data_IF_151162330215
#
_entry.id   IF_151162330215
#
_cell.length_a   1.000
_cell.length_b   1.000
_cell.length_c   1.000
_cell.angle_alpha   90.00
_cell.angle_beta   90.00
_cell.angle_gamma   90.00
#
_symmetry.space_group_name_H-M   'P 1'
#
loop_
_entity.id
_entity.type
_entity.pdbx_description
1 polymer ?
#
# COMPACT_ATOMS: atom_id res chain seq x y z
N UNK A 1 17.66 45.46 18.13
CA UNK A 1 17.03 44.58 17.35
C UNK A 1 16.95 43.25 16.70
N UNK A 2 16.62 42.44 17.65
CA UNK A 2 17.47 40.98 17.71
C UNK A 2 16.61 40.50 16.44
N UNK A 3 16.96 40.07 15.40
CA UNK A 3 16.19 39.08 13.96
C UNK A 3 15.93 37.55 14.60
N UNK A 4 14.57 36.91 14.87
CA UNK A 4 14.25 36.12 15.14
C UNK A 4 14.09 35.95 13.79
N UNK A 5 14.81 34.75 12.90
CA UNK A 5 14.62 33.93 12.61
C UNK A 5 13.80 32.74 12.34
N UNK A 6 12.85 32.44 11.93
CA UNK A 6 11.75 31.29 12.02
C UNK A 6 12.08 30.24 10.90
N UNK A 7 12.67 29.58 11.25
CA UNK A 7 13.58 28.28 10.29
C UNK A 7 12.09 27.39 10.16
N UNK A 8 10.87 27.65 9.22
CA UNK A 8 9.66 26.89 8.83
C UNK A 8 10.78 25.70 8.36
N UNK A 9 10.83 24.45 9.39
CA UNK A 9 11.01 22.90 8.93
C UNK A 9 9.54 22.51 8.09
N UNK A 10 10.40 22.27 6.40
CA UNK A 10 9.35 21.54 5.93
C UNK A 10 8.25 20.51 6.61
N UNK A 11 6.85 20.53 6.74
CA UNK A 11 6.43 19.49 7.53
C UNK A 11 6.52 18.43 6.11
N UNK A 12 7.31 17.42 6.43
CA UNK A 12 6.87 16.12 5.24
C UNK A 12 5.96 15.68 5.83
N UNK A 13 4.56 15.46 4.46
CA UNK A 13 3.41 14.88 5.38
C UNK A 13 3.44 13.52 5.41
N UNK A 14 2.97 12.64 6.64
CA UNK A 14 3.03 11.45 6.93
C UNK A 14 2.25 10.57 5.93
N UNK A 15 3.13 9.60 5.03
CA UNK A 15 2.55 8.18 4.61
C UNK A 15 1.01 7.93 5.60
N UNK A 16 0.00 8.17 4.56
CA UNK A 16 -1.15 7.72 5.59
C UNK A 16 -2.05 6.33 4.95
N UNK A 17 -1.63 5.91 3.85
CA UNK A 17 -2.80 5.24 3.16
C UNK A 17 -1.95 4.58 1.67
N UNK A 18 -2.01 3.28 1.19
CA UNK A 18 -1.60 2.19 0.14
C UNK A 18 -2.89 2.26 -0.45
N UNK A 19 -2.63 2.84 -2.15
CA UNK A 19 -3.71 2.65 -3.00
C UNK A 19 -3.47 0.76 -3.01
N UNK A 20 -4.66 0.46 -3.17
CA UNK A 20 -4.97 -1.12 -3.08
C UNK A 20 -5.67 -1.48 -4.79
N UNK A 21 -6.26 -0.47 -5.68
CA UNK A 21 -6.58 -1.03 -6.77
C UNK A 21 -7.22 0.52 -7.56
N UNK A 22 -6.85 0.75 -8.96
CA UNK A 22 -7.12 1.86 -9.72
C UNK A 22 -7.64 1.38 -11.01
N UNK A 23 -9.48 1.33 -11.18
CA UNK A 23 -9.82 1.22 -12.21
C UNK A 23 -10.23 2.79 -12.85
N UNK A 24 -10.08 3.23 -14.28
CA UNK A 24 -10.16 3.94 -15.07
C UNK A 24 -8.78 5.43 -14.45
N UNK A 25 -9.04 6.46 -14.57
CA UNK A 25 -8.33 7.40 -14.95
C UNK A 25 -8.26 8.20 -13.43
N UNK A 26 -7.53 7.96 -12.54
CA UNK A 26 -7.04 8.64 -10.83
C UNK A 26 -5.70 9.52 -11.33
N UNK A 27 -5.96 10.51 -10.83
CA UNK A 27 -4.82 11.77 -10.86
C UNK A 27 -4.47 12.30 -9.20
N UNK A 28 -2.97 12.23 -9.10
CA UNK A 28 -2.49 12.72 -7.73
C UNK A 28 -2.25 14.35 -8.45
N UNK A 29 -3.01 15.33 -7.59
CA UNK A 29 -2.37 16.95 -8.10
C UNK A 29 -1.15 17.12 -7.09
N UNK A 30 -0.01 17.30 -8.18
CA UNK A 30 1.59 17.40 -7.57
C UNK A 30 2.17 18.45 -8.69
N UNK A 31 2.49 19.94 -7.62
CA UNK A 31 2.73 20.79 -8.83
C UNK A 31 2.01 21.43 -10.10
N UNK A 32 3.04 21.42 -10.75
CA UNK A 32 1.99 22.37 -12.09
C UNK A 32 1.50 20.68 -12.62
N UNK A 33 1.65 19.54 -13.10
CA UNK A 33 1.35 18.82 -13.43
C UNK A 33 0.57 17.27 -13.16
N UNK A 34 -0.69 17.00 -13.07
CA UNK A 34 -1.16 15.62 -12.61
C UNK A 34 -0.04 14.63 -12.19
N UNK A 35 -0.01 13.66 -11.74
CA UNK A 35 0.47 12.37 -11.71
C UNK A 35 -0.45 11.22 -11.97
N UNK A 36 -0.65 9.99 -12.85
CA UNK A 36 -1.47 9.40 -13.28
C UNK A 36 -1.13 8.30 -11.58
N UNK A 37 -2.35 8.08 -10.94
CA UNK A 37 -1.72 7.26 -9.56
C UNK A 37 -2.58 5.66 -10.12
N UNK A 38 -1.12 4.76 -9.57
CA UNK A 38 -0.87 3.65 -9.75
C UNK A 38 -1.44 2.55 -8.56
N UNK A 39 -1.56 1.06 -8.92
CA UNK A 39 -2.17 0.35 -7.54
C UNK A 39 -0.57 0.25 -6.80
N UNK A 40 -0.93 0.05 -5.41
CA UNK A 40 0.45 0.21 -4.71
C UNK A 40 0.98 1.41 -4.42
N UNK A 41 0.60 2.38 -5.19
CA UNK A 41 1.54 3.53 -5.14
C UNK A 41 0.86 4.43 -3.01
N UNK A 42 1.60 4.84 -2.73
CA UNK A 42 1.36 5.21 -0.96
C UNK A 42 1.12 6.88 -1.26
N UNK A 43 -0.17 6.92 -0.42
CA UNK A 43 -0.39 8.26 -0.40
C UNK A 43 -0.01 8.72 0.92
N UNK A 44 0.16 10.66 1.05
CA UNK A 44 0.68 11.49 2.14
C UNK A 44 -0.98 11.90 2.64
N UNK A 45 -0.69 12.59 3.70
CA UNK A 45 -1.63 13.33 3.88
C UNK A 45 -1.49 14.55 3.52
N UNK A 46 -2.43 15.10 3.32
CA UNK A 46 -3.01 16.59 2.10
C UNK A 46 -2.62 16.09 0.94
N UNK A 47 -2.20 14.74 0.66
CA UNK A 47 -2.77 14.55 -1.47
C UNK A 47 -3.84 14.53 -1.85
N UNK A 48 -3.68 15.28 -2.50
CA UNK A 48 -5.00 15.63 -3.60
C UNK A 48 -5.39 14.81 -4.51
N UNK A 49 -6.25 13.92 -5.18
CA UNK A 49 -6.87 12.95 -5.87
C UNK A 49 -8.11 13.38 -6.93
N UNK A 50 -8.19 13.32 -8.06
CA UNK A 50 -8.71 13.51 -9.27
C UNK A 50 -9.32 12.35 -9.68
N UNK A 51 -11.01 12.01 -9.37
CA UNK A 51 -11.34 10.64 -9.78
C UNK A 51 -12.10 11.08 -11.37
N UNK A 52 -11.89 10.71 -12.55
CA UNK A 52 -12.61 10.85 -13.86
C UNK A 52 -14.03 10.05 -13.29
N UNK A 53 -14.68 10.34 -14.68
CA UNK A 53 -16.05 9.56 -15.02
C UNK A 53 -15.70 8.31 -14.79
N UNK A 54 -16.46 7.53 -14.14
CA UNK A 54 -16.14 6.21 -14.05
C UNK A 54 -14.61 5.73 -13.57
N UNK A 55 -14.17 6.01 -13.12
CA UNK A 55 -12.84 6.04 -12.01
C UNK A 55 -13.25 5.25 -10.80
N UNK A 56 -13.19 4.30 -10.59
CA UNK A 56 -13.00 3.50 -8.93
C UNK A 56 -11.18 3.63 -8.36
N UNK A 57 -11.15 3.96 -7.21
CA UNK A 57 -10.58 4.07 -5.95
C UNK A 57 -10.77 3.12 -5.01
N UNK A 58 -9.22 1.67 -4.64
CA UNK A 58 -9.32 1.36 -3.54
C UNK A 58 -8.30 1.57 -2.73
N UNK A 59 -8.25 2.03 -1.18
CA UNK A 59 -7.13 2.44 -0.59
C UNK A 59 -7.35 2.00 0.97
N UNK A 60 -6.05 1.58 1.58
CA UNK A 60 -6.38 0.61 2.54
C UNK A 60 -5.43 1.76 3.59
N UNK A 61 -6.05 2.67 4.94
CA UNK A 61 -4.91 3.20 5.78
C UNK A 61 -4.46 2.59 6.80
N UNK A 62 -3.39 3.20 7.45
CA UNK A 62 -2.55 2.96 7.99
C UNK A 62 -2.63 2.78 9.57
N UNK A 63 -3.38 3.78 9.50
CA UNK A 63 -3.20 4.31 11.28
C UNK A 63 -4.65 3.60 12.03
N UNK A 64 -5.49 3.34 11.24
CA UNK A 64 -6.98 3.39 11.75
C UNK A 64 -7.78 1.57 11.23
N UNK A 65 -7.04 1.40 10.18
CA UNK A 65 -7.17 0.05 9.34
C UNK A 65 -8.85 0.24 8.53
N UNK A 66 -8.83 1.38 8.74
CA UNK A 66 -9.91 1.47 7.09
C UNK A 66 -9.76 1.55 5.74
N UNK A 67 -10.48 0.59 5.30
CA UNK A 67 -10.54 0.52 3.65
C UNK A 67 -11.36 1.06 2.84
N UNK A 68 -11.00 1.75 2.28
CA UNK A 68 -12.49 3.17 1.52
C UNK A 68 -12.14 2.70 0.11
N UNK A 69 -13.70 2.26 -0.46
CA UNK A 69 -13.59 2.25 -2.14
C UNK A 69 -14.86 3.49 -2.59
N UNK A 70 -13.46 4.19 -3.51
CA UNK A 70 -14.54 5.46 -3.77
C UNK A 70 -14.85 5.25 -5.72
N UNK A 71 -15.40 6.06 -5.82
CA UNK A 71 -16.28 5.60 -7.13
C UNK A 71 -16.59 7.56 -7.60
N UNK A 72 -15.66 7.47 -8.79
CA UNK A 72 -15.85 8.97 -9.66
C UNK A 72 -17.52 9.39 -10.18
N UNK A 73 -17.41 10.97 -10.51
CA UNK A 73 -16.63 11.62 -10.60
C UNK A 73 -16.07 12.69 -9.08
N UNK A 74 -15.11 12.91 -8.94
CA UNK A 74 -15.06 14.26 -8.01
C UNK A 74 -13.24 14.24 -7.46
N UNK A 75 -13.45 14.90 -6.56
CA UNK A 75 -12.43 15.03 -5.60
C UNK A 75 -11.75 14.38 -4.62
N UNK A 76 -10.73 13.84 -3.76
CA UNK A 76 -10.16 13.66 -2.81
C UNK A 76 -9.19 14.23 -2.39
N UNK A 77 -8.94 14.84 -0.79
CA UNK A 77 -8.37 15.04 0.21
C UNK A 77 -7.65 13.79 1.17
N UNK A 78 -6.83 13.68 1.19
CA UNK A 78 -6.10 12.07 1.91
C UNK A 78 -5.33 12.93 3.24
N UNK A 79 -6.46 11.94 4.16
CA UNK A 79 -5.92 12.26 5.81
C UNK A 79 -5.52 11.42 6.25
N UNK A 80 -5.32 11.12 7.59
CA UNK A 80 -4.46 9.66 7.84
C UNK A 80 -6.20 8.64 8.92
N UNK A 81 -7.38 9.97 8.64
CA UNK A 81 -8.59 9.39 9.01
C UNK A 81 -9.10 8.39 8.26
N UNK A 82 -9.30 9.28 6.91
CA UNK A 82 -10.13 8.91 5.79
C UNK A 82 -10.06 9.87 4.28
N UNK A 83 -10.64 9.35 3.56
CA UNK A 83 -10.60 10.44 2.32
C UNK A 83 -11.76 11.37 2.52
N UNK A 84 -11.26 12.67 2.66
CA UNK A 84 -12.03 14.12 2.38
C UNK A 84 -12.82 14.19 0.76
N UNK A 85 -13.88 13.95 0.88
CA UNK A 85 -14.56 14.03 -0.77
C UNK A 85 -15.08 15.40 -1.00
N UNK A 86 -14.54 16.01 -2.01
CA UNK A 86 -14.88 17.34 -2.81
C UNK A 86 -15.94 16.22 -4.09
N UNK A 87 -17.11 16.75 -3.96
CA UNK A 87 -17.84 16.19 -5.28
C UNK A 87 -17.98 14.53 -5.27
N UNK A 88 -17.74 13.67 -4.59
CA UNK A 88 -17.74 12.50 -4.64
C UNK A 88 -18.89 11.98 -3.70
N UNK A 89 -19.25 10.83 -4.15
CA UNK A 89 -20.45 9.93 -3.10
C UNK A 89 -19.68 9.39 -1.77
N UNK A 90 -20.46 9.04 -0.65
CA UNK A 90 -20.34 8.77 0.26
C UNK A 90 -18.98 7.25 -0.16
N UNK A 91 -18.39 7.21 0.36
CA UNK A 91 -17.48 5.45 0.01
C UNK A 91 -17.97 4.55 0.40
N UNK A 92 -17.83 3.40 -0.25
CA UNK A 92 -18.01 1.90 0.60
C UNK A 92 -16.79 1.75 1.55
N UNK A 93 -17.04 1.70 2.97
CA UNK A 93 -16.19 1.53 4.19
C UNK A 93 -16.12 0.28 4.71
N UNK A 94 -14.68 -0.16 4.36
CA UNK A 94 -14.16 -2.12 5.44
C UNK A 94 -13.67 -1.34 6.72
N UNK A 95 -13.80 -1.91 7.73
CA UNK A 95 -12.38 -2.21 8.67
C UNK A 95 -11.72 -3.37 8.72
N UNK A 96 -10.24 -2.88 8.56
CA UNK A 96 -9.16 -4.18 8.71
C UNK A 96 -8.89 -4.01 10.01
N UNK A 97 -8.20 -5.23 10.60
CA UNK A 97 -7.58 -5.63 11.99
C UNK A 97 -6.44 -4.44 11.74
N UNK A 98 -5.79 -3.33 12.88
CA UNK A 98 -4.43 -2.68 12.65
C UNK A 98 -3.64 -3.19 12.10
N UNK A 99 -2.97 -4.67 12.98
CA UNK A 99 -2.24 -5.24 12.42
C UNK A 99 -1.89 -5.50 10.86
N UNK A 100 -3.42 -5.93 10.09
CA UNK A 100 -3.04 -6.00 8.68
C UNK A 100 -2.67 -4.68 8.21
N UNK A 101 -3.23 -3.99 8.72
CA UNK A 101 -3.08 -2.54 7.81
C UNK A 101 -1.96 -2.24 8.04
N UNK A 102 -1.18 -2.15 9.32
CA UNK A 102 0.38 -1.37 9.28
C UNK A 102 1.12 -2.63 9.08
N UNK A 103 0.79 -3.64 8.00
CA UNK A 103 1.57 -4.70 7.43
C UNK A 103 1.59 -4.41 5.98
N UNK A 104 0.21 -4.04 5.63
CA UNK A 104 0.17 -3.55 4.07
C UNK A 104 1.41 -2.39 3.86
N UNK A 105 1.53 -1.06 4.90
CA UNK A 105 2.76 -0.43 4.63
C UNK A 105 3.81 -0.37 4.56
N UNK A 106 4.35 -2.06 4.37
CA UNK A 106 5.64 -2.64 4.15
C UNK A 106 5.54 -3.49 2.71
N UNK A 107 4.55 -3.18 1.81
CA UNK A 107 4.67 -3.28 0.17
C UNK A 107 5.57 -2.57 -0.05
N UNK A 108 6.26 -3.20 -1.00
CA UNK A 108 7.46 -2.26 -1.97
C UNK A 108 6.53 -1.78 -3.10
N UNK A 109 6.79 0.07 -3.14
CA UNK A 109 6.27 0.73 -4.30
C UNK A 109 7.59 0.76 -5.08
N UNK A 110 7.15 1.37 -6.24
CA UNK A 110 7.92 1.27 -7.66
C UNK A 110 8.73 2.24 -8.26
N UNK A 111 8.61 4.00 -7.19
CA UNK A 111 9.07 4.65 -7.05
C UNK A 111 10.42 4.38 -6.07
N UNK A 112 11.76 3.94 -6.82
CA UNK A 112 12.93 3.81 -5.78
C UNK A 112 13.84 5.41 -5.25
N UNK A 113 12.88 5.72 -4.00
CA UNK A 113 13.57 6.12 -2.86
C UNK A 113 13.40 5.43 -2.11
N UNK A 114 15.16 5.05 -2.29
CA UNK A 114 15.46 3.98 -0.88
C UNK A 114 15.44 4.62 0.36
N UNK A 115 14.07 4.60 0.99
CA UNK A 115 13.93 5.11 2.27
C UNK A 115 14.13 3.46 2.85
N UNK A 116 15.23 3.51 3.03
CA UNK A 116 15.69 2.45 4.24
C UNK A 116 14.24 1.67 4.54
N UNK A 117 13.46 0.92 4.46
CA UNK A 117 13.18 0.23 5.37
C UNK A 117 13.55 -0.09 6.49
N UNK A 118 13.34 1.40 7.75
CA UNK A 118 14.25 1.18 8.39
C UNK A 118 14.22 -0.45 9.52
N UNK A 119 15.47 -0.84 9.32
CA UNK A 119 15.54 -1.97 9.68
C UNK A 119 15.35 -2.04 11.27
N UNK A 120 13.80 -2.22 11.57
CA UNK A 120 13.77 -2.30 13.15
C UNK A 120 14.83 -3.26 13.36
N UNK A 121 15.04 -3.47 14.31
CA UNK A 121 15.99 -4.31 15.03
C UNK A 121 15.04 -6.10 15.43
N UNK A 122 15.23 -6.55 14.93
CA UNK A 122 14.83 -8.33 15.46
C UNK A 122 13.78 -8.39 16.16
N UNK A 123 12.68 -8.24 15.81
CA UNK A 123 11.91 -8.83 17.29
C UNK A 123 11.75 -10.40 16.98
N UNK A 124 12.61 -11.43 17.79
CA UNK A 124 12.91 -12.64 17.33
C UNK A 124 11.33 -13.14 17.55
N UNK A 125 11.42 -13.71 15.86
CA UNK A 125 10.12 -13.91 15.27
C UNK A 125 9.47 -15.07 16.24
N UNK A 126 8.65 -14.91 16.49
CA UNK A 126 8.24 -16.25 18.27
C UNK A 126 8.00 -17.24 17.25
N UNK A 127 8.48 -18.48 17.78
CA UNK A 127 8.27 -20.02 17.25
C UNK A 127 6.84 -20.37 16.66
N UNK A 128 5.82 -19.41 16.93
CA UNK A 128 4.82 -19.75 16.11
C UNK A 128 4.52 -18.43 14.97
N UNK A 129 5.32 -17.54 14.55
CA UNK A 129 5.24 -16.12 14.01
C UNK A 129 4.32 -16.70 12.38
N UNK A 130 4.67 -17.35 12.29
CA UNK A 130 4.65 -18.11 10.60
C UNK A 130 3.05 -18.81 10.91
N UNK A 131 2.74 -19.68 11.83
CA UNK A 131 1.91 -20.30 11.58
C UNK A 131 0.40 -19.39 12.08
N UNK A 132 0.75 -17.67 13.04
CA UNK A 132 -0.27 -17.27 13.08
C UNK A 132 -0.11 -16.01 11.39
N UNK A 133 0.31 -16.04 11.12
CA UNK A 133 0.64 -14.97 9.91
C UNK A 133 -0.25 -16.13 8.68
N UNK A 134 0.05 -17.36 8.34
CA UNK A 134 -0.77 -18.28 7.61
C UNK A 134 -1.96 -18.29 8.29
N UNK A 135 -2.44 -18.44 9.47
CA UNK A 135 -4.14 -18.61 9.65
C UNK A 135 -4.78 -17.06 9.39
N UNK A 136 -3.93 -16.12 9.60
CA UNK A 136 -4.70 -14.39 9.84
C UNK A 136 -4.48 -14.68 7.90
N UNK A 137 -3.96 -15.01 7.06
CA UNK A 137 -3.87 -14.83 5.62
C UNK A 137 -4.94 -15.45 5.22
N UNK A 138 -5.16 -17.24 5.72
CA UNK A 138 -6.55 -17.84 5.34
C UNK A 138 -7.84 -17.10 5.49
N UNK A 139 -8.08 -16.40 6.91
CA UNK A 139 -9.44 -15.53 7.22
C UNK A 139 -9.48 -14.36 6.17
N UNK A 140 -8.24 -13.94 5.90
CA UNK A 140 -8.70 -12.77 4.99
C UNK A 140 -8.84 -13.32 3.33
N UNK A 141 -8.14 -14.40 3.26
CA UNK A 141 -8.86 -14.52 1.59
C UNK A 141 -10.03 -15.51 1.31
N UNK A 142 -10.67 -15.77 2.85
CA UNK A 142 -11.73 -16.37 3.14
C UNK A 142 -12.92 -15.23 3.02
N UNK A 143 -12.54 -14.13 3.47
CA UNK A 143 -13.67 -13.16 3.32
C UNK A 143 -13.91 -11.98 2.01
N UNK A 144 -12.35 -12.45 1.34
CA UNK A 144 -12.00 -11.26 0.20
C UNK A 144 -12.63 -11.90 -1.17
N UNK A 145 -13.22 -11.22 -2.16
CA UNK A 145 -13.54 -11.19 -3.48
C UNK A 145 -12.36 -11.77 -4.38
N UNK A 146 -12.95 -12.64 -5.24
CA UNK A 146 -11.32 -13.14 -6.28
C UNK A 146 -10.88 -12.17 -6.73
N UNK A 147 -11.22 -11.26 -6.94
CA UNK A 147 -10.15 -9.91 -7.90
C UNK A 147 -9.26 -9.38 -6.56
N UNK A 148 -10.02 -9.55 -5.29
CA UNK A 148 -9.23 -9.12 -4.10
C UNK A 148 -7.83 -9.11 -3.53
N UNK A 149 -6.15 -8.24 -3.48
CA UNK A 149 -5.33 -8.60 -3.53
C UNK A 149 -4.38 -8.28 -2.35
N UNK A 150 -5.80 -7.66 -1.34
CA UNK A 150 -4.85 -7.52 -0.55
C UNK A 150 -4.31 -8.78 0.30
N UNK A 151 -5.48 -9.97 0.85
CA UNK A 151 -4.68 -10.77 1.18
C UNK A 151 -3.24 -11.46 0.88
N UNK A 152 -2.63 -11.62 0.29
CA UNK A 152 -1.58 -11.62 -1.22
C UNK A 152 -0.81 -10.75 -0.63
N UNK A 153 -1.07 -9.21 -0.92
CA UNK A 153 -0.22 -8.06 -0.39
C UNK A 153 0.23 -7.94 1.11
N UNK A 154 -0.78 -8.64 2.19
CA UNK A 154 -0.22 -8.95 3.45
C UNK A 154 0.83 -10.19 3.43
N UNK A 155 0.56 -10.89 2.59
CA UNK A 155 1.22 -12.36 3.05
C UNK A 155 3.00 -12.02 2.72
N UNK A 156 2.55 -11.33 1.38
CA UNK A 156 4.16 -11.01 0.43
C UNK A 156 4.75 -10.17 1.33
N UNK A 157 4.23 -8.95 2.25
CA UNK A 157 5.10 -8.02 3.28
C UNK A 157 5.38 -8.91 4.31
N UNK A 158 5.15 -9.66 4.82
CA UNK A 158 4.98 -10.48 6.39
C UNK A 158 6.13 -11.07 5.91
N UNK A 159 6.16 -12.21 4.68
CA UNK A 159 7.22 -13.21 4.70
C UNK A 159 8.20 -12.45 3.90
N UNK A 160 8.37 -11.60 3.35
CA UNK A 160 9.88 -10.77 2.90
C UNK A 160 10.43 -10.06 4.40
N UNK A 161 9.97 -9.52 4.98
CA UNK A 161 10.42 -9.02 6.17
C UNK A 161 10.75 -10.02 7.19
N UNK A 162 10.43 -11.33 7.08
CA UNK A 162 10.80 -12.49 8.18
C UNK A 162 11.56 -12.97 7.28
N UNK A 163 12.57 -12.37 5.99
CA UNK A 163 12.98 -13.05 5.28
C UNK A 163 13.16 -14.56 4.56
N UNK A 164 11.93 -14.81 4.63
CA UNK A 164 11.26 -15.94 3.70
C UNK A 164 11.63 -15.83 2.47
N UNK A 165 12.42 -15.42 1.55
CA UNK A 165 12.84 -15.25 -0.17
C UNK A 165 12.35 -16.46 -0.34
N UNK A 166 12.52 -17.85 -0.45
CA UNK A 166 12.03 -18.85 -1.29
C UNK A 166 10.42 -18.94 -1.11
N UNK A 167 9.86 -18.58 -0.10
CA UNK A 167 8.29 -18.66 0.40
C UNK A 167 8.06 -17.56 -1.13
N UNK A 168 7.97 -16.16 -0.56
CA UNK A 168 7.98 -15.08 -1.36
C UNK A 168 8.27 -15.23 -2.77
N UNK A 169 9.25 -15.83 -3.59
CA UNK A 169 9.32 -16.49 -4.62
C UNK A 169 8.03 -17.53 -5.27
N UNK A 170 8.02 -18.52 -4.37
CA UNK A 170 7.06 -19.35 -5.06
C UNK A 170 5.36 -18.56 -4.73
N UNK A 171 5.38 -18.24 -3.67
CA UNK A 171 3.91 -17.27 -3.88
C UNK A 171 3.80 -16.12 -4.93
N UNK A 172 4.89 -15.65 -5.49
CA UNK A 172 4.91 -14.88 -7.16
C UNK A 172 4.65 -15.72 -8.26
N UNK A 173 5.10 -16.78 -7.87
CA UNK A 173 4.71 -17.98 -8.92
C UNK A 173 3.26 -18.13 -9.35
N UNK A 174 3.09 -18.60 -7.95
CA UNK A 174 1.58 -19.05 -7.90
C UNK A 174 0.50 -17.69 -8.22
N UNK A 175 0.62 -16.51 -8.08
CA UNK A 175 0.12 -15.54 -7.54
C UNK A 175 0.10 -14.95 -9.36
N UNK A 176 0.95 -15.02 -10.12
CA UNK A 176 1.38 -15.10 -11.88
C UNK A 176 0.32 -15.78 -12.15
N UNK A 177 0.59 -17.63 -12.07
CA UNK A 177 -0.01 -18.67 -12.35
C UNK A 177 -1.48 -18.36 -12.22
N UNK A 178 -2.23 -17.49 -10.92
CA UNK A 178 -3.56 -17.91 -10.98
C UNK A 178 -4.55 -16.55 -10.74
N UNK A 179 -3.69 -15.91 -11.43
CA UNK A 179 -4.26 -14.21 -11.97
C UNK A 179 -3.39 -13.48 -13.50
N UNK A 180 -3.98 -14.73 -13.78
CA UNK A 180 -3.40 -14.49 -15.54
C UNK A 180 -3.77 -13.02 -16.27
N UNK A 181 -3.26 -11.85 -16.65
CA UNK A 181 -3.93 -10.90 -17.00
C UNK A 181 -4.30 -9.89 -16.18
N UNK A 182 -4.36 -9.73 -14.45
CA UNK A 182 -4.49 -8.50 -13.89
C UNK A 182 -3.55 -7.95 -13.64
N UNK A 183 -3.52 -6.52 -14.18
CA UNK A 183 -2.81 -5.59 -13.88
C UNK A 183 -1.71 -5.38 -12.40
N UNK A 184 -2.90 -5.49 -11.76
CA UNK A 184 -2.43 -5.05 -10.23
C UNK A 184 -1.46 -6.36 -9.73
N UNK A 185 -1.94 -7.89 -10.21
CA UNK A 185 -0.98 -9.07 -9.59
C UNK A 185 0.35 -8.93 -10.31
N UNK A 186 0.14 -8.60 -11.76
CA UNK A 186 1.57 -8.39 -12.41
C UNK A 186 2.50 -7.26 -11.67
N UNK A 187 2.19 -6.04 -11.21
CA UNK A 187 2.72 -4.82 -10.17
C UNK A 187 2.99 -5.78 -9.53
N UNK A 188 2.12 -6.21 -8.89
CA UNK A 188 3.19 -6.53 -7.12
C UNK A 188 3.84 -7.69 -7.30
N UNK A 189 3.68 -8.54 -8.51
CA UNK A 189 4.83 -9.53 -8.73
C UNK A 189 6.30 -8.77 -9.03
N UNK A 190 6.51 -8.00 -10.12
CA UNK A 190 7.05 -6.72 -9.97
C UNK A 190 7.87 -6.06 -9.21
N UNK A 191 7.01 -5.30 -8.35
CA UNK A 191 7.48 -5.06 -6.87
C UNK A 191 8.52 -5.94 -6.20
N UNK A 192 7.81 -6.84 -5.92
CA UNK A 192 8.36 -8.09 -4.91
C UNK A 192 9.82 -8.01 -5.57
N UNK A 193 9.90 -9.11 -6.38
CA UNK A 193 10.93 -9.45 -7.52
C UNK A 193 12.73 -8.29 -7.58
N UNK A 194 11.84 -7.00 -7.83
CA UNK A 194 12.56 -6.35 -7.60
C UNK A 194 13.18 -5.85 -5.73
N UNK A 195 12.72 -5.63 -5.10
CA UNK A 195 12.75 -5.90 -3.50
C UNK A 195 13.42 -6.91 -3.32
N UNK A 196 13.30 -8.30 -3.69
CA UNK A 196 14.60 -9.35 -3.57
C UNK A 196 15.67 -9.25 -4.24
N UNK A 197 15.78 -9.13 -5.12
CA UNK A 197 17.44 -8.91 -5.93
C UNK A 197 18.26 -7.85 -4.95
N UNK A 198 17.13 -6.60 -4.41
CA UNK A 198 18.00 -6.02 -3.75
C UNK A 198 18.01 -5.55 -2.44
N UNK A 199 17.41 -6.97 -2.00
CA UNK A 199 17.68 -7.72 -0.54
C UNK A 199 18.82 -8.28 -0.43
N UNK A 200 19.10 -9.18 -1.56
CA UNK A 200 20.50 -10.26 -1.96
C UNK A 200 21.61 -9.58 -2.57
N UNK A 201 21.19 -8.62 -2.58
CA UNK A 201 22.42 -7.77 -3.65
C UNK A 201 23.52 -7.07 -1.80
N UNK A 202 21.86 -6.72 -1.08
CA UNK A 202 22.55 -5.67 -0.03
C UNK A 202 23.46 -6.66 1.17
N UNK A 203 23.46 -8.06 1.11
CA UNK A 203 23.85 -8.62 2.20
C UNK A 203 25.85 -9.38 1.45
N UNK A 204 25.99 -8.96 -0.01
CA UNK A 204 27.29 -8.84 -0.47
C UNK A 204 28.53 -7.82 -0.10
#
# INVERSE_FOLDING_TARGET
MSLLVVVCAPAWAAEVALVMSVQGKVVKQEGAAPIPLEAYAKLNAGDRLTLEKSAQLRVAYFENGRHETWAGPGELEMTARGGEPGGLATPAVKSLPLAVARQLARTPVADGAGRKVATRTRSVAAPDALARLEATYRELRGKAGADDLEPEAYLLSALFELRELDRVEKLLVELKHDRPGNPEAALLVALYRKAIRNARESRN
#
